data_IF_611329104134
#
_entry.id   IF_611329104134
#
_cell.length_a   1.000
_cell.length_b   1.000
_cell.length_c   1.000
_cell.angle_alpha   90.00
_cell.angle_beta   90.00
_cell.angle_gamma   90.00
#
_symmetry.space_group_name_H-M   'P 1'
#
loop_
_entity.id
_entity.type
_entity.pdbx_description
1 polymer ?
#
# COMPACT_ATOMS: atom_id res chain seq x y z
N UNK A 1 82.44 -28.50 47.80
CA UNK A 1 83.55 -27.47 47.60
C UNK A 1 82.89 -25.93 46.58
N UNK A 2 83.11 -25.29 46.94
CA UNK A 2 83.73 -23.76 46.51
C UNK A 2 83.30 -23.87 44.78
N UNK A 3 82.90 -22.97 44.19
CA UNK A 3 82.61 -21.40 44.58
C UNK A 3 81.65 -20.41 43.63
N UNK A 4 81.70 -19.62 44.42
CA UNK A 4 81.17 -18.37 44.02
C UNK A 4 81.56 -17.84 42.44
N UNK A 5 80.82 -17.01 41.84
CA UNK A 5 80.82 -15.89 40.60
C UNK A 5 79.67 -15.07 40.06
N UNK A 6 78.97 -14.37 40.67
CA UNK A 6 78.74 -12.79 40.47
C UNK A 6 79.58 -12.38 39.53
N UNK A 7 78.30 -11.29 38.30
CA UNK A 7 78.91 -10.27 37.91
C UNK A 7 77.40 -10.54 36.48
N UNK A 8 76.68 -9.18 36.42
CA UNK A 8 76.72 -7.98 36.31
C UNK A 8 75.17 -7.66 35.42
N UNK A 9 74.54 -6.63 36.45
CA UNK A 9 73.51 -6.37 35.73
C UNK A 9 73.66 -5.10 34.87
N UNK A 10 73.42 -5.49 33.74
CA UNK A 10 73.15 -4.45 32.65
C UNK A 10 71.75 -3.74 32.41
N UNK A 11 71.62 -2.85 32.94
CA UNK A 11 70.06 -1.88 32.95
C UNK A 11 70.22 -1.40 31.09
N UNK A 12 69.57 -1.91 30.54
CA UNK A 12 69.06 -1.73 29.01
C UNK A 12 67.75 -0.89 28.90
N UNK A 13 68.09 0.64 29.23
CA UNK A 13 66.56 1.16 29.76
C UNK A 13 66.14 1.72 27.87
N UNK A 14 64.89 0.68 27.64
CA UNK A 14 64.42 0.75 26.58
C UNK A 14 63.12 2.37 26.73
N UNK A 15 63.64 3.34 25.94
CA UNK A 15 62.22 4.14 26.26
C UNK A 15 61.35 3.81 25.12
N UNK A 16 59.99 3.24 25.30
CA UNK A 16 59.21 3.07 24.88
C UNK A 16 58.32 4.51 24.20
N UNK A 17 58.75 5.22 23.21
CA UNK A 17 57.75 6.02 22.76
C UNK A 17 56.51 5.36 22.59
N UNK A 18 55.07 6.43 22.94
CA UNK A 18 54.13 5.91 22.50
C UNK A 18 53.65 6.77 21.16
N UNK A 19 53.59 5.85 20.25
CA UNK A 19 53.36 6.14 19.28
C UNK A 19 52.00 6.59 19.25
N UNK A 20 50.91 8.04 19.25
CA UNK A 20 50.49 8.99 19.45
C UNK A 20 49.35 8.17 18.34
N UNK A 21 48.26 7.89 18.09
CA UNK A 21 47.13 7.21 17.27
C UNK A 21 47.03 7.88 16.46
N UNK A 22 47.20 8.02 15.17
CA UNK A 22 46.69 8.08 14.15
C UNK A 22 44.99 8.35 14.53
N UNK A 23 44.46 9.41 13.73
CA UNK A 23 42.91 9.56 13.95
C UNK A 23 42.35 8.67 13.01
N UNK A 24 41.70 7.72 13.97
CA UNK A 24 40.84 6.47 12.94
C UNK A 24 39.69 7.25 11.83
N UNK A 25 40.09 6.99 10.91
CA UNK A 25 39.05 7.88 9.71
C UNK A 25 37.27 7.62 10.52
N UNK A 26 36.62 8.86 10.85
CA UNK A 26 35.92 8.35 11.40
C UNK A 26 34.17 7.74 10.56
N UNK A 27 33.89 6.67 10.49
CA UNK A 27 33.20 5.71 9.91
C UNK A 27 32.09 6.88 9.71
N UNK A 28 31.35 7.44 9.02
CA UNK A 28 30.30 7.97 8.18
C UNK A 28 29.29 6.81 8.57
N UNK A 29 28.74 6.67 9.64
CA UNK A 29 27.64 5.90 9.41
C UNK A 29 26.32 6.67 8.29
N UNK A 30 26.36 5.83 7.03
CA UNK A 30 25.66 5.66 6.19
C UNK A 30 24.09 6.11 7.58
N UNK A 31 23.92 7.32 7.62
CA UNK A 31 22.40 7.97 8.36
C UNK A 31 21.15 6.49 8.00
N UNK A 32 20.64 5.84 8.28
CA UNK A 32 19.37 5.05 7.65
C UNK A 32 18.52 6.45 7.07
N UNK A 33 17.99 6.23 6.54
CA UNK A 33 17.02 7.42 5.70
C UNK A 33 15.63 7.21 6.90
N UNK A 34 15.10 7.78 7.19
CA UNK A 34 14.37 7.76 8.44
C UNK A 34 12.85 7.60 7.84
N UNK A 35 11.93 7.02 8.26
CA UNK A 35 10.72 6.85 7.67
C UNK A 35 9.93 8.14 7.25
N UNK A 36 8.96 8.25 6.04
CA UNK A 36 8.19 9.41 6.74
C UNK A 36 6.74 8.58 6.72
N UNK A 37 5.86 9.49 8.24
CA UNK A 37 4.80 9.03 8.59
C UNK A 37 3.81 9.53 8.22
N UNK A 38 2.86 9.01 7.37
CA UNK A 38 1.80 9.07 6.77
C UNK A 38 0.76 8.98 7.76
N UNK A 39 -0.67 10.12 7.07
CA UNK A 39 -1.91 9.58 7.71
C UNK A 39 -2.96 10.20 6.74
N UNK A 40 -4.00 10.19 6.84
CA UNK A 40 -5.42 10.44 5.66
C UNK A 40 -6.30 10.26 6.34
N UNK A 41 -7.32 10.94 5.95
CA UNK A 41 -8.32 10.86 6.33
C UNK A 41 -9.70 11.34 5.15
N UNK A 42 -10.69 11.02 5.01
CA UNK A 42 -11.41 10.84 4.03
C UNK A 42 -10.69 11.46 3.16
N UNK A 43 -10.38 10.23 2.58
CA UNK A 43 -9.64 10.63 0.39
C UNK A 43 -10.01 9.49 0.14
N UNK A 44 -11.10 9.57 -1.40
CA UNK A 44 -10.50 9.02 -2.51
C UNK A 44 -9.93 9.02 -3.20
N UNK A 45 -8.95 8.04 -3.08
CA UNK A 45 -7.30 7.66 -3.80
C UNK A 45 -7.53 6.40 -5.23
N UNK A 46 -7.04 7.40 -5.71
CA UNK A 46 -6.74 6.95 -7.45
C UNK A 46 -5.47 6.24 -7.40
N UNK A 47 -5.35 4.93 -7.60
CA UNK A 47 -4.00 3.72 -7.90
C UNK A 47 -4.00 4.13 -9.04
N UNK A 48 -4.96 3.89 -10.15
CA UNK A 48 -5.02 4.15 -11.95
C UNK A 48 -6.32 4.82 -12.07
N UNK A 49 -6.84 4.94 -13.25
CA UNK A 49 -8.12 5.50 -13.52
C UNK A 49 -9.46 4.49 -12.48
N UNK A 50 -8.91 3.50 -13.28
CA UNK A 50 -9.86 2.46 -12.86
C UNK A 50 -10.16 1.95 -11.63
N UNK A 51 -9.24 2.35 -11.09
CA UNK A 51 -8.47 1.28 -9.82
C UNK A 51 -8.82 2.57 -8.46
N UNK A 52 -9.84 2.57 -7.53
CA UNK A 52 -10.04 3.91 -6.51
C UNK A 52 -10.50 3.08 -5.00
N UNK A 53 -10.49 3.75 -4.47
CA UNK A 53 -10.66 2.98 -3.09
C UNK A 53 -10.43 4.47 -2.23
N UNK A 54 -11.52 3.77 -0.94
CA UNK A 54 -12.03 4.74 -0.11
C UNK A 54 -11.23 4.72 1.25
N UNK A 55 -10.57 5.72 1.00
CA UNK A 55 -9.68 5.51 2.75
C UNK A 55 -10.21 6.64 4.01
N UNK A 56 -11.11 5.74 4.59
CA UNK A 56 -11.83 6.68 5.74
C UNK A 56 -10.78 6.99 6.66
N UNK A 57 -10.00 6.20 7.33
CA UNK A 57 -8.62 6.80 7.76
C UNK A 57 -7.38 5.93 7.43
N UNK A 58 -6.21 6.54 7.33
CA UNK A 58 -4.85 5.69 7.74
C UNK A 58 -3.98 6.38 8.54
N UNK A 59 -3.12 5.52 8.94
CA UNK A 59 -2.29 6.22 9.48
C UNK A 59 -1.21 4.86 9.44
N UNK A 60 0.19 5.04 9.03
CA UNK A 60 1.27 4.57 8.76
C UNK A 60 2.92 5.22 8.48
N UNK A 61 3.36 4.42 7.55
CA UNK A 61 4.57 5.14 7.14
C UNK A 61 5.19 4.65 5.67
N UNK A 62 5.81 5.63 4.82
CA UNK A 62 6.32 5.39 3.77
C UNK A 62 7.55 5.11 3.89
N UNK A 63 7.96 3.87 3.93
CA UNK A 63 9.37 2.83 3.32
C UNK A 63 10.10 3.74 2.38
N UNK A 64 11.61 3.54 2.16
CA UNK A 64 11.84 3.74 1.05
C UNK A 64 12.13 1.99 0.51
N UNK A 65 11.94 2.12 -0.78
CA UNK A 65 12.31 0.97 -1.23
C UNK A 65 13.89 0.64 -1.20
N UNK A 66 14.58 1.57 -1.63
CA UNK A 66 15.77 1.25 -1.41
C UNK A 66 16.06 2.07 0.20
N UNK A 67 16.84 1.67 0.91
CA UNK A 67 17.54 2.02 2.15
C UNK A 67 18.11 3.34 2.61
N UNK A 68 18.85 3.64 1.52
CA UNK A 68 19.90 5.03 1.16
C UNK A 68 19.06 5.86 0.54
N UNK A 69 17.82 5.92 -0.12
CA UNK A 69 17.21 6.51 -0.69
C UNK A 69 16.12 7.08 -0.15
N UNK A 70 15.79 8.06 -0.55
CA UNK A 70 14.54 9.08 -0.04
C UNK A 70 13.23 8.45 -0.44
N UNK A 71 12.62 8.83 -0.29
CA UNK A 71 11.08 8.54 -0.71
C UNK A 71 11.01 9.70 -1.52
N UNK A 72 10.45 9.01 -2.86
CA UNK A 72 10.20 10.13 -4.06
C UNK A 72 8.65 9.88 -4.50
N UNK A 73 7.45 10.87 -3.86
CA UNK A 73 6.12 10.95 -3.95
C UNK A 73 5.78 10.59 -5.82
N UNK A 74 6.18 11.01 -6.06
CA UNK A 74 5.82 10.77 -7.98
C UNK A 74 6.67 9.37 -7.88
N UNK A 75 7.15 8.92 -7.61
CA UNK A 75 7.97 7.19 -8.08
C UNK A 75 7.07 6.76 -6.90
N UNK A 76 5.48 5.94 -7.80
CA UNK A 76 5.06 4.76 -6.85
C UNK A 76 5.81 3.76 -6.41
N UNK A 77 6.58 3.76 -6.75
CA UNK A 77 8.07 2.15 -6.57
C UNK A 77 8.94 2.32 -5.87
N UNK A 78 8.96 4.06 -5.59
CA UNK A 78 10.34 4.57 -4.73
C UNK A 78 9.53 4.00 -3.05
N UNK A 79 8.54 3.42 -3.10
CA UNK A 79 8.39 3.12 -1.20
C UNK A 79 7.09 2.12 -1.21
N UNK A 80 7.17 1.82 -0.20
CA UNK A 80 6.26 0.67 0.18
C UNK A 80 5.35 1.54 1.78
N UNK A 81 4.04 1.68 1.52
CA UNK A 81 3.00 1.82 2.14
C UNK A 81 2.70 1.39 3.60
N UNK A 82 3.57 1.20 4.60
CA UNK A 82 3.16 0.24 5.65
C UNK A 82 2.47 0.72 6.56
N UNK A 83 1.26 -0.13 6.77
CA UNK A 83 -0.11 0.73 7.34
C UNK A 83 -0.09 0.17 9.02
N UNK A 84 -0.27 0.78 10.02
CA UNK A 84 -0.28 0.55 11.55
C UNK A 84 -1.50 0.37 11.62
N UNK A 85 -2.39 0.96 10.86
CA UNK A 85 -3.89 1.31 11.30
C UNK A 85 -4.58 1.92 9.81
N UNK A 86 -5.58 1.02 9.66
CA UNK A 86 -6.33 1.94 8.28
C UNK A 86 -7.88 1.00 7.97
N UNK A 87 -8.60 2.43 8.27
CA UNK A 87 -10.02 1.53 7.35
C UNK A 87 -10.41 2.37 5.60
N UNK A 88 -10.26 1.16 4.99
CA UNK A 88 -10.15 1.23 3.28
C UNK A 88 -11.10 0.37 2.98
N UNK A 89 -12.17 1.46 1.92
CA UNK A 89 -13.55 0.54 1.58
C UNK A 89 -12.67 0.75 0.00
N UNK A 90 -12.92 -0.87 -0.60
CA UNK A 90 -12.89 -0.25 -2.20
C UNK A 90 -14.37 -1.01 -3.07
N UNK A 91 -14.64 -0.43 -3.48
CA UNK A 91 -16.09 -0.91 -4.61
C UNK A 91 -15.88 -2.53 -5.00
N UNK A 92 -16.74 -3.33 -5.31
CA UNK A 92 -17.05 -4.83 -5.90
C UNK A 92 -16.60 -4.41 -7.41
N UNK A 93 -16.48 -3.31 -8.10
CA UNK A 93 -16.19 -3.03 -9.54
C UNK A 93 -14.63 -2.80 -9.29
N UNK A 94 -14.01 -2.22 -8.97
CA UNK A 94 -12.32 -1.67 -8.50
C UNK A 94 -12.07 -2.77 -8.04
N UNK A 95 -12.31 -3.75 -7.41
CA UNK A 95 -12.00 -4.83 -6.81
C UNK A 95 -12.38 -6.11 -7.87
N UNK A 96 -12.84 -6.02 -8.78
CA UNK A 96 -13.08 -6.91 -9.80
C UNK A 96 -11.92 -6.33 -10.85
N UNK A 97 -11.70 -4.73 -11.28
CA UNK A 97 -10.88 -4.45 -11.87
C UNK A 97 -9.52 -4.94 -11.51
N UNK A 98 -8.94 -4.80 -10.39
CA UNK A 98 -7.47 -5.18 -9.81
C UNK A 98 -7.62 -6.50 -10.09
N UNK A 99 -8.50 -7.34 -9.77
CA UNK A 99 -8.35 -9.05 -10.57
C UNK A 99 -8.01 -9.48 -12.06
N UNK A 100 -8.56 -8.48 -12.95
CA UNK A 100 -8.92 -8.68 -13.97
C UNK A 100 -7.10 -7.88 -14.64
N UNK A 101 -7.22 -6.89 -14.23
CA UNK A 101 -5.98 -6.37 -14.65
C UNK A 101 -4.30 -6.37 -13.81
N UNK A 102 -4.26 -6.85 -12.92
CA UNK A 102 -2.96 -6.52 -12.49
C UNK A 102 -2.71 -8.34 -11.43
N UNK A 103 -4.13 -9.08 -11.85
CA UNK A 103 -4.02 -10.37 -11.03
C UNK A 103 -4.26 -11.54 -12.14
N UNK A 104 -5.04 -11.67 -12.67
CA UNK A 104 -5.27 -12.69 -14.25
C UNK A 104 -5.32 -11.97 -15.38
N UNK A 105 -4.36 -11.01 -15.65
CA UNK A 105 -4.41 -10.25 -17.07
C UNK A 105 -3.11 -11.01 -17.74
N UNK A 106 -2.36 -12.56 -17.41
CA UNK A 106 -1.35 -13.05 -17.86
C UNK A 106 -2.11 -13.98 -18.61
N UNK A 107 -1.39 -14.22 -20.15
CA UNK A 107 -1.74 -15.60 -20.88
C UNK A 107 -1.55 -17.29 -19.82
N UNK A 108 -2.94 -17.59 -20.09
CA UNK A 108 -2.84 -18.62 -19.40
C UNK A 108 -3.30 -18.22 -17.81
N UNK A 109 -3.98 -17.26 -17.53
CA UNK A 109 -4.58 -17.40 -16.17
C UNK A 109 -5.55 -17.75 -16.27
N UNK A 110 -5.87 -18.92 -15.27
CA UNK A 110 -7.08 -19.66 -14.46
C UNK A 110 -8.18 -19.19 -14.47
N UNK A 111 -8.68 -17.78 -14.06
CA UNK A 111 -9.71 -17.13 -14.25
C UNK A 111 -9.83 -16.11 -15.03
N UNK A 112 -10.77 -15.59 -15.48
CA UNK A 112 -10.86 -14.00 -16.68
C UNK A 112 -12.56 -13.78 -16.53
N UNK A 113 -12.49 -12.62 -16.99
CA UNK A 113 -13.49 -11.70 -17.12
C UNK A 113 -14.79 -11.39 -15.78
N UNK A 114 -13.81 -11.40 -14.91
CA UNK A 114 -14.51 -11.39 -13.45
C UNK A 114 -15.27 -10.06 -13.22
N UNK A 115 -16.13 -10.43 -12.79
CA UNK A 115 -17.23 -9.34 -12.34
C UNK A 115 -18.07 -9.79 -10.69
N UNK A 116 -18.25 -8.76 -9.88
CA UNK A 116 -18.16 -9.08 -8.80
C UNK A 116 -19.50 -8.20 -8.21
N UNK A 117 -20.13 -8.77 -7.51
CA UNK A 117 -21.57 -7.78 -7.32
C UNK A 117 -21.65 -8.65 -5.69
N UNK A 118 -22.32 -7.31 -4.79
CA UNK A 118 -22.89 -7.88 -3.57
C UNK A 118 -24.27 -7.91 -3.49
N UNK A 119 -24.61 -8.90 -2.21
CA UNK A 119 -26.12 -8.85 -2.00
C UNK A 119 -26.31 -9.54 -0.76
N UNK A 120 -27.11 -9.06 0.05
CA UNK A 120 -27.11 -9.14 1.55
C UNK A 120 -25.72 -9.88 2.46
N UNK A 121 -25.03 -8.99 2.69
CA UNK A 121 -23.79 -9.00 3.00
C UNK A 121 -22.70 -10.50 2.21
N UNK A 122 -22.97 -10.42 1.44
CA UNK A 122 -21.89 -11.47 0.37
C UNK A 122 -21.63 -11.24 -0.59
N UNK A 123 -20.94 -11.95 -1.54
CA UNK A 123 -20.10 -11.35 -2.90
C UNK A 123 -20.71 -12.28 -3.53
N UNK A 124 -21.07 -11.76 -4.85
CA UNK A 124 -21.57 -12.87 -6.05
C UNK A 124 -20.54 -12.43 -7.39
N UNK A 125 -19.67 -13.76 -7.47
CA UNK A 125 -18.59 -13.66 -7.99
C UNK A 125 -18.78 -14.07 -9.41
N UNK A 126 -18.92 -13.43 -10.72
CA UNK A 126 -18.66 -14.52 -11.88
C UNK A 126 -17.89 -14.35 -12.47
N UNK A 127 -17.75 -15.28 -13.67
CA UNK A 127 -16.44 -14.66 -14.75
C UNK A 127 -16.44 -16.40 -15.61
N UNK A 128 -15.17 -16.80 -16.15
CA UNK A 128 -14.89 -17.45 -16.52
C UNK A 128 -14.06 -18.57 -16.32
N UNK A 129 -13.89 -19.64 -16.04
CA UNK A 129 -12.82 -20.61 -15.39
C UNK A 129 -12.38 -21.05 -17.04
N UNK A 130 -10.76 -20.96 -16.85
CA UNK A 130 -10.01 -21.76 -18.12
C UNK A 130 -9.79 -23.13 -17.77
N UNK A 131 -10.63 -23.91 -18.34
CA UNK A 131 -10.68 -25.24 -19.06
C UNK A 131 -9.82 -25.84 -20.22
N UNK A 132 -10.19 -26.88 -20.98
CA UNK A 132 -10.10 -26.95 -22.58
C UNK A 132 -10.80 -26.14 -23.36
N UNK A 133 -11.85 -25.37 -22.85
CA UNK A 133 -12.86 -24.30 -23.06
C UNK A 133 -13.06 -23.26 -22.14
N UNK A 134 -13.54 -22.40 -21.86
CA UNK A 134 -13.76 -21.28 -21.22
C UNK A 134 -15.36 -21.13 -20.58
N UNK A 135 -15.45 -21.90 -19.35
CA UNK A 135 -16.20 -22.27 -18.91
C UNK A 135 -17.12 -21.10 -17.70
N UNK A 136 -18.61 -20.60 -18.05
CA UNK A 136 -18.58 -19.39 -17.32
C UNK A 136 -19.05 -20.08 -15.93
N UNK A 137 -18.49 -19.61 -14.66
CA UNK A 137 -19.52 -19.75 -13.37
C UNK A 137 -19.38 -18.57 -12.59
N UNK A 138 -20.27 -18.61 -11.91
CA UNK A 138 -21.06 -17.90 -10.59
C UNK A 138 -20.69 -18.41 -9.10
N UNK A 139 -20.10 -17.52 -8.09
CA UNK A 139 -19.48 -18.09 -7.08
C UNK A 139 -20.68 -17.07 -5.83
N UNK A 140 -21.40 -17.86 -4.87
CA UNK A 140 -21.63 -16.96 -3.83
C UNK A 140 -20.74 -17.47 -2.57
N UNK A 141 -20.29 -15.84 -2.05
CA UNK A 141 -19.56 -16.48 -0.96
C UNK A 141 -19.69 -15.32 0.22
N UNK A 142 -18.97 -15.41 1.72
CA UNK A 142 -18.77 -14.77 2.41
C UNK A 142 -17.17 -14.41 2.87
N UNK A 143 -17.13 -12.90 3.52
CA UNK A 143 -15.68 -12.44 3.55
C UNK A 143 -15.63 -12.72 4.92
N UNK A 144 -13.81 -13.21 5.21
CA UNK A 144 -13.48 -13.33 6.46
C UNK A 144 -11.81 -12.37 6.54
N UNK A 145 -11.42 -11.99 7.30
CA UNK A 145 -9.87 -12.15 7.69
C UNK A 145 -9.31 -13.27 8.14
N UNK A 146 -8.33 -13.89 7.59
CA UNK A 146 -7.51 -14.68 7.95
C UNK A 146 -6.81 -14.47 9.36
N UNK A 147 -5.75 -15.32 10.50
CA UNK A 147 -4.90 -14.95 11.39
C UNK A 147 -3.81 -14.41 11.07
N UNK A 148 -3.60 -14.38 9.53
CA UNK A 148 -1.98 -14.07 8.91
C UNK A 148 -2.40 -12.35 7.82
N UNK A 149 -4.10 -12.35 8.28
CA UNK A 149 -3.79 -10.86 8.02
C UNK A 149 -4.57 -10.87 6.33
N UNK A 150 -4.21 -11.76 5.71
CA UNK A 150 -5.41 -11.93 4.07
C UNK A 150 -6.43 -12.38 4.61
N UNK A 151 -7.66 -12.34 3.27
CA UNK A 151 -8.76 -11.56 3.04
C UNK A 151 -8.99 -13.29 2.57
N UNK A 152 -9.96 -13.84 3.15
CA UNK A 152 -10.99 -15.26 2.86
C UNK A 152 -12.20 -15.12 2.27
N UNK A 153 -12.19 -15.22 1.03
CA UNK A 153 -13.64 -15.52 -0.12
C UNK A 153 -14.12 -17.06 0.31
N UNK A 154 -15.21 -17.63 1.13
CA UNK A 154 -15.39 -18.90 1.50
C UNK A 154 -16.68 -19.25 0.40
N UNK A 155 -15.95 -20.12 -1.11
CA UNK A 155 -17.35 -20.20 -1.34
C UNK A 155 -18.77 -20.69 -0.50
N UNK A 156 -19.84 -20.83 -0.43
CA UNK A 156 -21.25 -20.93 -0.10
C UNK A 156 -21.33 -22.07 -1.52
N UNK A 157 -22.36 -21.65 -2.38
CA UNK A 157 -23.22 -21.67 -3.54
C UNK A 157 -21.88 -21.66 -4.83
N UNK A 158 -21.53 -22.65 -5.62
CA UNK A 158 -20.67 -22.48 -7.24
C UNK A 158 -22.02 -22.99 -8.17
N UNK A 159 -22.08 -22.22 -9.30
CA UNK A 159 -22.73 -22.85 -10.19
C UNK A 159 -21.23 -22.43 -11.46
N UNK A 160 -21.39 -23.84 -12.44
CA UNK A 160 -20.83 -23.56 -13.64
C UNK A 160 -21.74 -24.12 -14.82
N UNK A 161 -21.43 -23.59 -15.90
CA UNK A 161 -22.35 -23.56 -17.25
C UNK A 161 -23.67 -23.92 -16.89
N UNK A 162 -24.44 -22.98 -15.57
CA UNK A 162 -25.60 -22.86 -15.38
C UNK A 162 -25.86 -23.53 -14.56
N UNK A 163 -25.08 -24.95 -14.04
CA UNK A 163 -25.57 -26.53 -13.35
C UNK A 163 -25.07 -25.83 -11.83
N UNK A 164 -25.58 -26.23 -10.87
CA UNK A 164 -25.10 -26.38 -9.60
C UNK A 164 -24.10 -27.16 -9.33
N UNK A 165 -22.86 -27.01 -9.48
CA UNK A 165 -21.47 -27.68 -9.35
C UNK A 165 -20.75 -27.94 -7.42
N UNK A 166 -21.36 -27.15 -6.63
CA UNK A 166 -20.85 -27.87 -5.27
C UNK A 166 -21.32 -28.88 -5.17
N UNK A 167 -22.11 -28.84 -5.46
CA UNK A 167 -23.00 -30.33 -4.26
C UNK A 167 -22.44 -31.56 -5.31
N UNK A 168 -22.32 -31.79 -6.89
CA UNK A 168 -21.84 -32.70 -7.53
C UNK A 168 -19.89 -32.76 -6.89
N UNK A 169 -19.28 -31.15 -6.65
CA UNK A 169 -17.79 -31.51 -6.46
C UNK A 169 -17.95 -32.37 -4.76
N UNK A 170 -18.41 -31.78 -4.09
CA UNK A 170 -18.58 -32.50 -2.51
C UNK A 170 -19.08 -34.41 -2.68
N UNK A 171 -20.08 -34.59 -3.61
CA UNK A 171 -20.24 -35.94 -3.91
C UNK A 171 -19.20 -36.35 -4.48
N UNK A 172 -18.29 -35.62 -5.35
CA UNK A 172 -16.73 -36.42 -5.72
C UNK A 172 -15.70 -35.94 -4.91
N UNK A 173 -15.95 -35.58 -3.99
CA UNK A 173 -14.74 -35.33 -3.11
C UNK A 173 -13.80 -34.15 -3.36
N UNK A 174 -14.22 -33.54 -4.84
CA UNK A 174 -13.28 -32.58 -5.23
C UNK A 174 -13.32 -30.96 -4.89
N UNK A 175 -12.15 -30.51 -4.62
CA UNK A 175 -12.31 -29.27 -4.00
C UNK A 175 -12.33 -28.46 -5.26
N UNK A 176 -12.49 -26.88 -4.85
CA UNK A 176 -12.33 -25.63 -5.97
C UNK A 176 -10.96 -25.65 -6.32
N UNK A 177 -9.95 -25.96 -5.24
CA UNK A 177 -8.35 -26.23 -5.19
C UNK A 177 -8.11 -27.19 -6.32
N UNK A 178 -8.71 -27.85 -6.81
CA UNK A 178 -8.30 -29.08 -8.20
C UNK A 178 -8.49 -28.43 -9.56
N UNK A 179 -9.79 -27.78 -9.42
CA UNK A 179 -10.22 -26.78 -10.70
C UNK A 179 -9.02 -25.63 -10.91
N UNK A 180 -8.86 -24.90 -10.00
CA UNK A 180 -8.33 -23.56 -10.39
C UNK A 180 -6.88 -23.44 -9.55
N UNK A 181 -5.94 -23.86 -10.68
CA UNK A 181 -4.29 -23.91 -10.77
C UNK A 181 -4.13 -21.83 -10.23
N UNK A 182 -3.88 -22.05 -8.82
CA UNK A 182 -2.97 -20.60 -8.59
C UNK A 182 -2.06 -20.95 -8.60
N UNK A 183 -1.01 -21.70 -8.63
CA UNK A 183 0.50 -21.84 -8.68
C UNK A 183 1.41 -20.69 -9.70
N UNK A 184 0.74 -20.26 -10.03
CA UNK A 184 1.36 -18.88 -11.00
C UNK A 184 0.87 -17.52 -10.89
N UNK A 185 -0.38 -17.67 -9.98
CA UNK A 185 -1.23 -16.11 -9.32
C UNK A 185 -0.92 -15.75 -8.45
N UNK A 186 -0.13 -14.41 -8.34
CA UNK A 186 0.65 -13.62 -7.06
C UNK A 186 -0.63 -12.98 -6.31
N UNK A 187 -0.28 -13.23 -5.19
CA UNK A 187 -1.22 -12.77 -4.30
C UNK A 187 -3.09 -13.29 -3.86
N UNK A 188 -3.10 -14.57 -4.46
CA UNK A 188 -4.46 -15.60 -4.29
C UNK A 188 -3.74 -16.60 -4.55
N UNK A 189 -4.48 -17.17 -3.51
CA UNK A 189 -4.42 -19.07 -3.54
C UNK A 189 -5.35 -19.52 -3.57
N UNK A 190 -6.08 -20.58 -3.75
CA UNK A 190 -7.32 -21.14 -3.37
C UNK A 190 -7.07 -22.57 -2.39
N UNK A 191 -7.82 -22.85 -1.04
CA UNK A 191 -7.41 -23.98 0.03
C UNK A 191 -8.85 -24.62 -0.09
N UNK A 192 -9.00 -25.59 -0.58
CA UNK A 192 -10.62 -25.97 -0.63
C UNK A 192 -11.64 -25.35 -1.03
N UNK A 193 -12.38 -24.59 -0.69
CA UNK A 193 -13.51 -24.17 -0.95
C UNK A 193 -13.31 -22.60 -1.31
N UNK A 194 -12.25 -21.87 -0.52
CA UNK A 194 -11.84 -20.72 -0.02
C UNK A 194 -11.23 -19.70 -1.24
N UNK A 195 -11.11 -19.08 -1.49
CA UNK A 195 -10.28 -18.00 -2.40
C UNK A 195 -9.79 -17.12 -1.20
N UNK A 196 -8.13 -17.21 -1.12
CA UNK A 196 -7.90 -16.41 -0.34
C UNK A 196 -6.64 -15.31 -0.68
N UNK A 197 -6.90 -14.14 -0.48
CA UNK A 197 -6.42 -12.91 -1.46
C UNK A 197 -5.48 -12.16 -0.31
N UNK A 198 -4.08 -11.81 -0.42
CA UNK A 198 -3.27 -11.07 -0.07
C UNK A 198 -3.30 -9.68 -1.03
N UNK A 199 -3.64 -8.85 0.14
CA UNK A 199 -3.91 -7.67 -0.34
C UNK A 199 -2.30 -6.83 -0.83
N UNK A 200 -1.40 -7.19 0.07
CA UNK A 200 -0.14 -6.93 -0.49
C UNK A 200 0.84 -6.95 -1.44
N UNK A 201 -0.07 -8.23 -1.83
CA UNK A 201 0.40 -8.90 -3.73
C UNK A 201 -0.37 -8.67 -4.70
N UNK A 202 -1.88 -8.15 -4.30
CA UNK A 202 -3.12 -7.83 -5.43
C UNK A 202 -3.17 -6.79 -6.10
N UNK A 203 -2.46 -5.14 -5.20
CA UNK A 203 -2.99 -4.01 -5.58
C UNK A 203 -1.45 -3.77 -6.33
N UNK A 204 -1.50 -2.96 -7.36
CA UNK A 204 -0.71 -2.28 -7.96
C UNK A 204 -0.12 -1.18 -7.07
N UNK A 205 1.52 -0.60 -7.66
CA UNK A 205 1.91 -0.13 -6.92
C UNK A 205 1.23 1.83 -6.37
N UNK A 206 1.29 2.60 -5.39
CA UNK A 206 2.25 1.72 -4.27
C UNK A 206 1.39 0.82 -3.88
N UNK A 207 2.71 -0.25 -3.00
CA UNK A 207 2.06 -1.45 -2.71
C UNK A 207 2.25 -1.05 -1.30
N UNK A 208 1.23 -1.89 -0.25
CA UNK A 208 0.94 -1.52 0.83
C UNK A 208 1.27 -2.27 1.52
N UNK A 209 2.05 -2.83 2.48
CA UNK A 209 2.42 -3.51 3.77
C UNK A 209 1.54 -3.23 4.91
N UNK A 210 0.74 -4.54 5.51
CA UNK A 210 0.23 -4.39 6.74
C UNK A 210 -0.77 -5.84 6.82
N UNK A 211 -1.29 -6.14 8.00
CA UNK A 211 -2.67 -6.54 8.52
C UNK A 211 -4.03 -7.07 8.13
N UNK A 212 -4.57 -7.28 7.78
CA UNK A 212 -6.22 -7.17 7.60
C UNK A 212 -6.29 -7.78 8.51
N UNK A 213 -7.55 -6.52 9.60
CA UNK A 213 -7.98 -7.61 10.88
C UNK A 213 -9.12 -8.23 10.88
N UNK A 214 -9.99 -7.22 9.83
CA UNK A 214 -11.55 -7.47 9.97
C UNK A 214 -12.10 -6.70 8.39
N UNK A 215 -12.58 -7.90 8.14
CA UNK A 215 -13.40 -7.06 6.83
C UNK A 215 -14.92 -7.53 6.72
N UNK A 216 -15.59 -6.99 6.14
CA UNK A 216 -17.02 -6.85 5.23
C UNK A 216 -17.37 -6.23 4.47
N UNK A 217 -18.92 -6.47 3.97
CA UNK A 217 -19.41 -6.14 3.19
C UNK A 217 -20.43 -4.74 3.58
N UNK A 218 -20.51 -3.82 3.00
CA UNK A 218 -21.03 -2.23 3.09
C UNK A 218 -21.75 -1.64 2.20
N UNK A 219 -22.85 -2.19 1.44
CA UNK A 219 -23.32 -1.95 0.14
C UNK A 219 -22.61 -2.37 -0.68
N UNK A 220 -22.36 -1.74 -1.56
CA UNK A 220 -21.46 -2.10 -2.91
C UNK A 220 -20.23 -2.04 -2.56
N UNK A 221 -19.58 -1.83 -1.34
CA UNK A 221 -18.29 -1.75 -1.22
C UNK A 221 -17.59 -2.86 -0.23
N UNK A 222 -16.34 -3.09 -0.36
CA UNK A 222 -15.53 -4.09 0.98
C UNK A 222 -14.87 -3.77 1.45
N UNK A 223 -15.09 -3.20 3.12
CA UNK A 223 -14.63 -2.34 3.52
C UNK A 223 -13.01 -3.50 4.49
N UNK A 224 -12.35 -2.73 4.24
CA UNK A 224 -11.03 -3.94 5.12
C UNK A 224 -10.74 -2.86 6.54
N UNK A 225 -10.29 -3.76 7.14
CA UNK A 225 -9.69 -3.06 8.52
C UNK A 225 -8.03 -3.85 8.63
N UNK A 226 -7.31 -2.10 9.27
CA UNK A 226 -5.89 -2.63 8.88
C UNK A 226 -5.44 -2.76 10.20
N UNK A 227 -4.78 -3.17 11.24
CA UNK A 227 -4.17 -3.22 12.13
C UNK A 227 -5.41 -3.08 13.34
N UNK A 228 -4.77 -2.12 14.50
CA UNK A 228 -5.77 -2.07 15.54
C UNK A 228 -6.24 -0.21 16.04
N UNK A 229 -7.16 0.31 15.56
CA UNK A 229 -7.42 1.71 15.48
C UNK A 229 -6.52 2.24 16.96
N UNK A 230 -6.26 3.10 16.63
CA UNK A 230 -5.33 3.94 17.32
C UNK A 230 -5.71 5.51 17.82
N UNK A 231 -6.03 5.88 18.40
CA UNK A 231 -6.19 7.06 18.31
C UNK A 231 -4.93 8.38 17.79
N UNK A 232 -4.99 8.54 16.85
CA UNK A 232 -3.63 9.83 15.76
C UNK A 232 -3.83 10.94 17.05
N UNK A 233 -2.03 10.97 17.10
CA UNK A 233 -2.01 12.23 17.83
C UNK A 233 -1.35 13.17 16.64
N UNK A 234 -1.10 12.36 15.78
CA UNK A 234 -0.32 13.07 14.46
C UNK A 234 -0.97 14.13 13.37
N UNK A 235 -2.07 13.91 13.32
CA UNK A 235 -3.49 15.12 12.55
C UNK A 235 -4.43 15.24 13.59
N UNK A 236 -4.42 14.67 14.67
CA UNK A 236 -5.82 14.81 14.82
C UNK A 236 -6.00 16.37 15.30
N UNK A 237 -5.76 17.64 15.41
CA UNK A 237 -6.10 18.76 15.25
C UNK A 237 -5.96 19.10 13.78
N UNK A 238 -6.20 18.47 12.81
CA UNK A 238 -6.32 19.10 11.66
C UNK A 238 -8.27 18.54 11.11
N UNK A 239 -8.80 19.77 11.16
CA UNK A 239 -9.81 19.49 10.37
C UNK A 239 -10.46 19.48 8.90
N UNK A 240 -11.29 18.50 8.32
CA UNK A 240 -11.65 18.15 7.25
C UNK A 240 -10.78 16.93 6.75
N UNK A 241 -10.64 16.73 5.10
CA UNK A 241 -10.33 16.00 4.42
C UNK A 241 -8.67 16.10 4.06
N UNK A 242 -8.06 15.27 4.19
CA UNK A 242 -6.66 15.93 4.18
C UNK A 242 -5.57 14.66 3.96
N UNK A 243 -4.21 14.47 3.15
CA UNK A 243 -3.25 13.92 3.56
C UNK A 243 -2.05 14.18 4.17
N UNK A 244 -1.71 13.99 5.14
CA UNK A 244 -0.48 14.32 6.20
C UNK A 244 0.53 13.72 5.69
N UNK A 245 2.23 13.85 6.01
CA UNK A 245 3.24 13.56 5.99
C UNK A 245 4.14 13.98 6.96
N UNK A 246 5.07 13.26 7.74
CA UNK A 246 5.46 13.90 8.85
C UNK A 246 7.12 13.15 9.00
N UNK A 247 8.36 14.00 9.93
CA UNK A 247 9.37 13.45 9.49
C UNK A 247 9.95 12.84 8.37
N UNK A 248 11.43 12.37 8.86
CA UNK A 248 12.21 11.82 7.30
C UNK A 248 12.03 12.80 6.34
N UNK A 249 12.61 11.76 4.87
CA UNK A 249 13.04 12.71 3.92
C UNK A 249 12.03 12.72 3.27
N UNK A 250 11.41 13.32 1.93
CA UNK A 250 10.70 12.87 1.13
C UNK A 250 10.56 14.42 -0.05
N UNK A 251 10.58 13.88 -1.55
CA UNK A 251 10.41 14.39 -2.54
C UNK A 251 8.90 14.51 -3.28
N UNK A 252 8.55 15.67 -3.36
CA UNK A 252 7.42 15.90 -4.34
C UNK A 252 8.26 17.10 -5.76
N UNK A 253 8.44 16.36 -6.74
CA UNK A 253 8.60 16.87 -8.26
C UNK A 253 9.98 17.59 -7.53
N UNK A 254 10.04 18.61 -7.57
CA UNK A 254 11.49 19.18 -7.23
C UNK A 254 11.71 19.37 -5.81
N UNK A 255 10.81 19.74 -4.94
CA UNK A 255 10.66 20.20 -3.60
C UNK A 255 11.21 19.02 -3.00
N UNK A 256 11.95 19.38 -2.04
CA UNK A 256 12.88 17.97 -1.17
C UNK A 256 12.40 18.40 0.39
N UNK A 257 11.86 17.52 1.36
CA UNK A 257 12.01 18.18 2.12
C UNK A 257 12.49 17.27 3.15
N UNK A 258 13.09 17.49 4.23
CA UNK A 258 13.94 17.10 5.25
C UNK A 258 13.18 17.26 6.54
N UNK A 259 12.72 15.85 7.25
CA UNK A 259 12.29 16.35 8.39
C UNK A 259 10.77 16.68 8.29
N UNK A 260 10.07 16.26 7.28
CA UNK A 260 9.14 16.77 6.89
C UNK A 260 7.94 17.41 7.48
N UNK A 261 7.12 18.21 7.84
CA UNK A 261 5.73 18.32 7.69
C UNK A 261 4.90 19.15 7.05
N UNK A 262 3.95 18.14 5.98
CA UNK A 262 3.36 18.80 4.76
C UNK A 262 1.82 18.09 5.06
N UNK A 263 0.52 19.05 4.96
CA UNK A 263 -0.58 18.72 4.80
C UNK A 263 -1.07 19.04 3.65
N UNK A 264 -1.63 17.90 2.69
CA UNK A 264 -2.47 18.66 1.36
C UNK A 264 -3.79 18.41 1.88
N UNK A 265 -4.13 19.55 2.13
CA UNK A 265 -5.98 19.94 2.40
C UNK A 265 -6.90 20.07 1.77
N UNK A 266 -8.16 18.81 1.67
CA UNK A 266 -9.12 19.44 0.37
C UNK A 266 -9.55 20.75 0.86
N UNK A 267 -9.96 21.34 -0.07
CA UNK A 267 -10.90 22.78 -0.18
C UNK A 267 -12.03 22.60 -0.10
N UNK A 268 -12.84 21.01 -0.13
CA UNK A 268 -14.34 21.02 -0.56
C UNK A 268 -14.57 19.89 0.63
N UNK A 269 -14.72 20.57 2.02
CA UNK A 269 -15.10 19.55 2.98
C UNK A 269 -16.42 18.43 2.77
N UNK A 270 -17.44 18.87 2.00
CA UNK A 270 -18.54 18.70 1.73
C UNK A 270 -18.82 17.02 1.48
N UNK A 271 -17.24 16.33 0.58
CA UNK A 271 -17.43 15.14 0.13
C UNK A 271 -15.96 14.29 0.85
N UNK A 272 -15.89 13.32 0.24
CA UNK A 272 -14.15 13.02 0.01
C UNK A 272 -13.10 13.46 -0.68
N UNK A 273 -11.81 14.10 -0.03
CA UNK A 273 -11.04 14.81 -0.64
C UNK A 273 -10.53 13.86 -2.07
N UNK A 274 -10.95 14.10 -3.13
CA UNK A 274 -10.44 13.36 -4.14
C UNK A 274 -8.92 13.72 -5.03
N UNK A 275 -8.08 12.76 -4.67
CA UNK A 275 -6.84 12.51 -4.63
C UNK A 275 -6.60 11.93 -5.95
N UNK A 276 -5.73 11.97 -7.02
CA UNK A 276 -4.99 11.19 -8.14
C UNK A 276 -3.28 11.46 -7.76
N UNK A 277 -2.74 10.35 -7.85
CA UNK A 277 -0.99 10.49 -7.67
C UNK A 277 -0.36 10.90 -8.71
N UNK A 278 -0.82 10.36 -10.17
CA UNK A 278 -0.21 10.70 -11.27
C UNK A 278 -1.05 12.27 -11.66
N UNK A 279 -1.71 12.89 -11.00
CA UNK A 279 -1.99 14.12 -11.60
C UNK A 279 -2.15 15.34 -10.06
N UNK A 280 -1.51 15.06 -9.22
CA UNK A 280 -1.58 15.66 -8.05
C UNK A 280 -0.76 17.09 -7.57
N UNK A 281 -0.16 17.11 -9.09
CA UNK A 281 0.54 18.42 -9.14
C UNK A 281 -0.57 19.45 -10.12
N UNK A 282 -1.27 18.88 -10.89
CA UNK A 282 -2.53 19.91 -11.49
C UNK A 282 -2.90 19.89 -9.93
N UNK A 283 -3.84 19.14 -9.21
CA UNK A 283 -3.75 19.83 -8.05
C UNK A 283 -3.82 20.55 -7.30
N UNK A 284 -2.02 20.67 -7.43
CA UNK A 284 -1.24 21.77 -6.63
C UNK A 284 -1.28 23.09 -7.10
N UNK A 285 -1.41 22.85 -8.59
CA UNK A 285 -1.95 24.02 -9.59
C UNK A 285 -2.56 25.20 -9.30
N UNK A 286 -3.69 24.02 -8.75
CA UNK A 286 -5.16 24.77 -8.96
C UNK A 286 -5.23 25.24 -7.14
N UNK A 287 -4.86 24.87 -6.52
CA UNK A 287 -4.74 24.79 -4.94
C UNK A 287 -3.67 26.52 -4.28
N UNK A 288 -3.58 26.51 -3.24
CA UNK A 288 -2.68 27.44 -2.78
C UNK A 288 -1.85 27.08 -2.22
N UNK A 289 -0.66 27.39 -1.39
CA UNK A 289 0.26 26.71 0.11
C UNK A 289 0.09 28.20 0.86
N UNK A 290 0.27 27.71 2.41
CA UNK A 290 0.85 28.53 3.42
C UNK A 290 1.80 27.76 4.01
N UNK A 291 2.92 28.71 4.79
CA UNK A 291 3.76 27.67 5.80
C UNK A 291 3.72 27.96 6.83
N UNK A 292 3.61 27.33 7.53
CA UNK A 292 3.71 27.19 9.38
C UNK A 292 4.99 28.53 10.20
N UNK A 293 4.93 28.72 11.28
CA UNK A 293 6.05 29.60 12.09
C UNK A 293 6.97 28.38 12.01
N UNK A 294 6.53 26.97 12.08
CA UNK A 294 7.73 26.01 12.17
C UNK A 294 8.49 25.18 10.82
N UNK A 295 7.95 26.20 9.83
CA UNK A 295 8.55 25.90 8.50
C UNK A 295 7.61 24.78 7.62
N UNK A 296 6.71 24.25 8.23
CA UNK A 296 5.63 22.96 7.90
C UNK A 296 4.94 23.68 6.56
N UNK A 297 4.49 22.63 5.67
CA UNK A 297 3.65 23.19 4.58
C UNK A 297 2.12 22.93 4.80
N UNK A 298 1.53 23.46 4.56
CA UNK A 298 -0.10 23.63 4.15
C UNK A 298 -0.64 23.95 2.84
N UNK A 299 -1.22 22.85 1.94
CA UNK A 299 -0.99 23.11 0.67
C UNK A 299 -2.74 22.83 0.60
N UNK A 300 -3.56 23.82 0.03
CA UNK A 300 -5.21 23.81 -0.04
C UNK A 300 -5.15 23.08 -1.56
N UNK A 301 -5.94 22.45 -1.78
CA UNK A 301 -5.77 21.55 -3.25
C UNK A 301 -7.59 21.87 -3.40
N UNK A 302 -7.91 21.30 -4.78
CA UNK A 302 -9.22 21.01 -4.74
C UNK A 302 -9.21 19.54 -5.29
N UNK A 303 -10.16 19.04 -5.56
CA UNK A 303 -10.60 17.69 -6.14
C UNK A 303 -10.26 17.59 -7.27
N UNK A 304 -9.61 16.20 -7.70
CA UNK A 304 -8.95 15.74 -9.11
C UNK A 304 -10.82 15.70 -10.20
N UNK A 305 -11.50 15.40 -9.53
CA UNK A 305 -12.65 15.51 -10.73
C UNK A 305 -13.46 16.61 -11.11
N UNK A 306 -12.71 17.77 -10.09
CA UNK A 306 -13.54 19.39 -10.33
C UNK A 306 -12.23 19.53 -11.42
N UNK A 307 -11.20 19.64 -11.21
CA UNK A 307 -10.16 19.75 -12.05
C UNK A 307 -10.77 19.01 -13.99
N UNK A 308 -10.83 17.86 -13.77
CA UNK A 308 -11.12 17.27 -15.12
C UNK A 308 -12.72 17.92 -15.74
N UNK A 309 -13.46 18.81 -14.86
CA UNK A 309 -14.93 19.03 -15.28
C UNK A 309 -14.64 20.55 -16.04
N UNK A 310 -13.23 21.12 -16.00
CA UNK A 310 -13.10 22.68 -16.31
C UNK A 310 -13.11 22.04 -18.07
N UNK A 311 -13.88 23.09 -18.96
CA UNK A 311 -13.63 23.13 -20.29
C UNK A 311 -12.08 23.85 -20.27
N UNK A 312 -11.40 23.11 -21.42
CA UNK A 312 -10.03 23.61 -21.89
C UNK A 312 -10.25 25.12 -22.25
N UNK A 313 -10.38 26.29 -21.15
CA UNK A 313 -9.93 27.38 -22.09
C UNK A 313 -9.01 27.03 -22.81
N UNK A 314 -9.62 27.25 -24.30
CA UNK A 314 -8.48 27.72 -25.67
C UNK A 314 -7.65 29.13 -25.26
N UNK A 315 -6.25 28.99 -24.89
CA UNK A 315 -6.03 30.41 -24.60
C UNK A 315 -6.36 31.21 -25.90
N UNK A 316 -6.45 32.52 -25.91
CA UNK A 316 -6.99 33.51 -27.02
C UNK A 316 -5.88 33.54 -27.80
N UNK A 317 -5.29 32.95 -29.21
CA UNK A 317 -4.28 33.05 -30.13
C UNK A 317 -3.93 34.84 -29.94
N UNK A 318 -2.20 34.79 -29.57
CA UNK A 318 -1.87 35.61 -29.81
C UNK A 318 -1.82 36.19 -31.43
N UNK A 319 -2.79 37.30 -32.06
CA UNK A 319 -2.28 38.09 -33.07
C UNK A 319 -0.52 38.86 -33.02
#
# INVERSE_FOLDING_TARGET
MNAKLSHGVCLFLLFFVPLSGLPNPAQTSATETQAVQVAMKNVTYHYTEPIVVHIVRLEGELLPTNPRALVVFDDKSSFTLALTSAEIAISCNALAQVLNENVFSFAGAPLKDLSIESKNDRLIVKGKLRQKMDVPFETTGTLSANADGRIRLHAEHVKAAHLPMKGLLDLLGIDLARLINTNKVRGVTVEKDDLILDPEQILPPPHIQGKVTAVRVQGNDIVQVFGTPQASNFAAKQPGNYLAFRHGDIRFGKLTMHDADLIMIDMDRRDPFDFYLDHYQDQLVAGYTKSTPEYGLRVYTRDYNQLRSRPTTSQPGKR
#
